data_IF_527855159292
#
_entry.id   IF_527855159292
#
_cell.length_a   1.000
_cell.length_b   1.000
_cell.length_c   1.000
_cell.angle_alpha   90.00
_cell.angle_beta   90.00
_cell.angle_gamma   90.00
#
_symmetry.space_group_name_H-M   'P 1'
#
loop_
_entity.id
_entity.type
_entity.pdbx_description
1 polymer ?
#
# COMPACT_ATOMS: atom_id res chain seq x y z
N UNK A 1 39.71 -5.14 27.56
CA UNK A 1 39.50 -4.59 26.33
C UNK A 1 38.80 -5.74 25.10
N UNK A 2 37.53 -5.23 24.85
CA UNK A 2 36.73 -6.45 24.20
C UNK A 2 36.96 -6.24 22.59
N UNK A 3 37.43 -7.37 22.32
CA UNK A 3 37.81 -7.54 21.04
C UNK A 3 36.07 -8.40 20.19
N UNK A 4 36.32 -7.39 19.25
CA UNK A 4 34.98 -7.88 18.21
C UNK A 4 34.00 -7.93 18.04
N UNK A 5 32.63 -6.97 16.93
CA UNK A 5 31.53 -7.92 16.30
C UNK A 5 31.87 -7.34 14.81
N UNK A 6 32.27 -7.62 13.33
CA UNK A 6 32.19 -7.25 12.09
C UNK A 6 31.32 -6.74 12.37
N UNK A 7 30.94 -5.14 11.05
CA UNK A 7 29.72 -4.88 10.46
C UNK A 7 28.87 -5.86 9.90
N UNK A 8 28.49 -6.64 9.81
CA UNK A 8 27.31 -7.26 9.09
C UNK A 8 26.91 -6.45 7.80
N UNK A 9 27.86 -6.80 6.49
CA UNK A 9 26.95 -6.06 5.19
C UNK A 9 26.09 -5.97 5.32
N UNK A 10 25.35 -4.78 4.67
CA UNK A 10 24.19 -4.34 4.60
C UNK A 10 23.82 -4.66 3.19
N UNK A 11 22.60 -5.80 3.30
CA UNK A 11 22.34 -6.62 1.86
C UNK A 11 22.33 -5.03 1.02
N UNK A 12 22.93 -5.92 0.00
CA UNK A 12 22.82 -4.96 -1.31
C UNK A 12 21.57 -4.65 -1.74
N UNK A 13 21.67 -3.32 -2.04
CA UNK A 13 20.03 -2.74 -2.47
C UNK A 13 19.77 -3.16 -3.75
N UNK A 14 18.77 -3.30 -4.35
CA UNK A 14 18.95 -3.98 -6.10
C UNK A 14 18.76 -2.00 -7.00
N UNK A 15 19.65 -2.35 -7.74
CA UNK A 15 19.34 -0.94 -9.02
C UNK A 15 17.83 -0.32 -8.98
N UNK A 16 18.25 0.63 -8.37
CA UNK A 16 16.43 1.79 -8.93
C UNK A 16 15.88 0.76 -10.08
N UNK A 17 16.34 0.83 -11.17
CA UNK A 17 15.79 0.54 -12.07
C UNK A 17 14.95 -0.76 -12.12
N UNK A 18 15.82 -2.11 -11.43
CA UNK A 18 14.82 -3.35 -10.77
C UNK A 18 13.92 -3.40 -9.89
N UNK A 19 14.25 -2.10 -9.09
CA UNK A 19 13.01 -2.05 -8.11
C UNK A 19 11.53 -1.24 -9.06
N UNK A 20 11.85 -0.41 -10.23
CA UNK A 20 10.68 -0.40 -10.95
C UNK A 20 9.90 -1.07 -11.89
N UNK A 21 10.87 -1.89 -12.47
CA UNK A 21 10.52 -3.07 -13.01
C UNK A 21 9.79 -4.42 -11.94
N UNK A 22 9.79 -4.23 -11.03
CA UNK A 22 9.49 -5.17 -9.75
C UNK A 22 7.79 -4.97 -9.64
N UNK A 23 7.63 -3.02 -9.42
CA UNK A 23 6.40 -2.51 -9.55
C UNK A 23 5.60 -2.76 -10.57
N UNK A 24 6.04 -2.26 -11.61
CA UNK A 24 5.98 -2.34 -13.33
C UNK A 24 5.03 -3.96 -13.37
N UNK A 25 5.76 -5.05 -13.13
CA UNK A 25 5.70 -6.51 -13.63
C UNK A 25 4.38 -6.49 -12.86
N UNK A 26 4.61 -6.42 -11.17
CA UNK A 26 3.86 -6.32 -10.19
C UNK A 26 2.30 -6.02 -10.57
N UNK A 27 2.29 -5.05 -10.94
CA UNK A 27 1.15 -3.73 -11.61
C UNK A 27 0.66 -5.03 -12.59
N UNK A 28 1.25 -4.77 -13.91
CA UNK A 28 1.17 -5.87 -15.06
C UNK A 28 0.42 -7.08 -14.72
N UNK A 29 0.47 -7.87 -13.72
CA UNK A 29 0.02 -9.02 -13.43
C UNK A 29 -1.15 -8.82 -12.70
N UNK A 30 -1.33 -7.53 -11.92
CA UNK A 30 -2.45 -7.36 -11.23
C UNK A 30 -3.65 -6.89 -12.01
N UNK A 31 -3.15 -5.76 -12.98
CA UNK A 31 -3.94 -6.02 -13.90
C UNK A 31 -4.36 -6.79 -14.88
N UNK A 32 -3.86 -8.19 -15.46
CA UNK A 32 -4.25 -9.41 -15.93
C UNK A 32 -5.73 -9.97 -14.54
N UNK A 33 -5.13 -9.47 -13.51
CA UNK A 33 -6.26 -10.55 -12.47
C UNK A 33 -7.41 -9.83 -12.51
N UNK A 34 -7.07 -8.10 -12.02
CA UNK A 34 -8.54 -7.31 -12.37
C UNK A 34 -9.32 -8.08 -13.39
N UNK A 35 -8.56 -8.24 -14.53
CA UNK A 35 -9.58 -8.47 -15.62
C UNK A 35 -10.87 -9.37 -15.65
N UNK A 36 -10.00 -10.41 -14.84
CA UNK A 36 -10.64 -11.87 -14.54
C UNK A 36 -11.74 -11.84 -13.90
N UNK A 37 -11.66 -10.82 -12.58
CA UNK A 37 -12.44 -10.70 -11.23
C UNK A 37 -14.38 -9.81 -12.11
N UNK A 38 -14.80 -10.43 -11.66
CA UNK A 38 -16.21 -9.96 -12.52
C UNK A 38 -16.90 -8.45 -12.27
N UNK A 39 -17.32 -7.65 -12.96
CA UNK A 39 -17.41 -6.40 -12.69
C UNK A 39 -18.34 -6.09 -11.41
N UNK A 40 -19.06 -6.97 -11.38
CA UNK A 40 -19.85 -6.43 -9.97
C UNK A 40 -18.96 -6.12 -8.65
N UNK A 41 -17.66 -6.51 -8.53
CA UNK A 41 -16.80 -6.11 -7.56
C UNK A 41 -15.47 -5.39 -8.29
N UNK A 42 -15.61 -3.82 -8.61
CA UNK A 42 -14.42 -3.35 -9.07
C UNK A 42 -13.24 -3.22 -7.91
N UNK A 43 -12.34 -4.26 -8.20
CA UNK A 43 -10.66 -3.70 -7.12
C UNK A 43 -10.37 -2.83 -8.10
N UNK A 44 -9.21 -1.90 -7.32
CA UNK A 44 -8.82 -1.33 -8.10
C UNK A 44 -7.34 -1.92 -8.24
N UNK A 45 -6.89 -2.20 -9.56
CA UNK A 45 -5.57 -2.75 -9.56
C UNK A 45 -4.54 -2.40 -8.79
N UNK A 46 -4.10 -1.43 -8.23
CA UNK A 46 -2.79 -1.05 -7.31
C UNK A 46 -3.18 -1.76 -5.76
N UNK A 47 -4.17 -2.16 -5.55
CA UNK A 47 -5.04 -2.72 -4.01
C UNK A 47 -4.45 -4.50 -4.09
N UNK A 48 -4.82 -4.89 -5.45
CA UNK A 48 -4.61 -6.44 -6.07
C UNK A 48 -3.03 -5.98 -6.39
N UNK A 49 -2.14 -5.55 -6.48
CA UNK A 49 -0.51 -5.27 -6.90
C UNK A 49 -0.10 -5.59 -5.08
N UNK A 50 -0.90 -4.53 -4.07
CA UNK A 50 -0.57 -4.93 -2.85
C UNK A 50 -0.53 -6.00 -2.11
N UNK A 51 -1.55 -6.69 -2.86
CA UNK A 51 -1.71 -8.61 -2.10
C UNK A 51 -0.81 -9.13 -2.42
N UNK A 52 -0.42 -9.04 -3.91
CA UNK A 52 0.26 -9.66 -4.53
C UNK A 52 1.56 -9.48 -3.95
N UNK A 53 2.36 -8.23 -3.78
CA UNK A 53 3.51 -7.78 -3.41
C UNK A 53 3.86 -8.58 -2.13
N UNK A 54 2.66 -8.40 -1.04
CA UNK A 54 2.96 -9.22 0.47
C UNK A 54 2.66 -10.22 0.49
N UNK A 55 2.14 -10.91 -0.82
CA UNK A 55 2.13 -12.58 -0.66
C UNK A 55 3.80 -13.07 -1.20
N UNK A 56 4.20 -12.21 -2.25
CA UNK A 56 5.92 -12.70 -2.68
C UNK A 56 6.74 -12.02 -1.33
N UNK A 57 6.30 -11.68 -0.64
CA UNK A 57 7.39 -11.19 0.54
C UNK A 57 7.53 -11.91 1.33
N UNK A 58 6.21 -12.31 2.43
CA UNK A 58 5.95 -13.59 2.85
C UNK A 58 6.38 -14.36 2.62
N UNK A 59 6.42 -14.68 1.11
CA UNK A 59 7.06 -16.32 0.17
C UNK A 59 8.83 -16.09 -0.12
N UNK A 60 8.91 -14.95 0.75
CA UNK A 60 11.04 -14.44 0.70
C UNK A 60 10.88 -14.75 -1.03
N UNK A 61 9.72 -15.02 -2.05
CA UNK A 61 10.25 -14.88 -3.45
C UNK A 61 10.80 -13.35 -3.46
N UNK A 62 10.22 -12.12 -2.78
CA UNK A 62 11.34 -11.16 -3.10
C UNK A 62 11.31 -10.35 -1.89
N UNK A 63 12.66 -10.29 -1.81
CA UNK A 63 13.14 -9.49 -0.65
C UNK A 63 12.81 -8.00 -0.51
N UNK A 64 12.41 -7.34 0.73
CA UNK A 64 12.22 -5.99 1.28
C UNK A 64 13.14 -4.84 0.87
N UNK A 65 14.72 -5.45 0.78
CA UNK A 65 15.31 -4.24 -0.11
C UNK A 65 15.60 -4.13 -1.35
N UNK A 66 14.82 -4.86 -2.03
CA UNK A 66 14.61 -4.84 -3.70
C UNK A 66 13.37 -4.08 -3.87
N UNK A 67 12.74 -3.33 -2.93
CA UNK A 67 11.73 -2.76 -3.57
C UNK A 67 11.55 -1.28 -2.26
N UNK A 68 11.96 -1.47 -1.45
CA UNK A 68 12.11 -0.77 -0.25
C UNK A 68 12.18 0.88 -0.86
N UNK A 69 13.55 1.33 -1.57
CA UNK A 69 14.11 2.15 -1.45
C UNK A 69 13.62 2.80 -2.58
N UNK A 70 12.62 2.35 -3.79
CA UNK A 70 11.74 3.23 -4.70
C UNK A 70 10.67 3.59 -4.04
N UNK A 71 9.98 2.59 -2.93
CA UNK A 71 8.86 2.48 -2.47
C UNK A 71 9.03 4.04 -1.59
N UNK A 72 9.76 3.91 -0.91
CA UNK A 72 10.29 5.46 -0.19
C UNK A 72 10.20 6.52 -1.04
N UNK A 73 10.61 6.39 -1.77
CA UNK A 73 10.64 7.78 -2.59
C UNK A 73 9.61 8.41 -3.63
N UNK A 74 8.44 7.04 -3.84
CA UNK A 74 7.22 7.17 -4.17
C UNK A 74 6.75 7.92 -3.10
N UNK A 75 6.26 7.51 -2.23
CA UNK A 75 6.11 7.83 -0.51
C UNK A 75 6.45 9.35 -0.53
N UNK A 76 7.34 9.88 -0.81
CA UNK A 76 7.78 11.27 -0.31
C UNK A 76 7.42 12.11 -1.69
N UNK A 77 6.97 11.86 -2.48
CA UNK A 77 6.97 12.25 -4.01
C UNK A 77 5.08 12.20 -3.74
N UNK A 78 4.42 11.69 -2.89
CA UNK A 78 3.19 11.71 -2.63
C UNK A 78 2.24 13.32 -2.15
N UNK A 79 3.33 13.62 -1.56
CA UNK A 79 3.02 14.70 -1.05
C UNK A 79 2.97 15.79 -2.04
N UNK A 80 3.98 15.95 -3.35
CA UNK A 80 4.07 16.80 -4.18
C UNK A 80 3.01 16.31 -5.68
N UNK A 81 2.19 14.98 -5.56
CA UNK A 81 1.56 14.53 -6.35
C UNK A 81 0.07 15.08 -5.74
N UNK A 82 -0.27 15.41 -4.49
CA UNK A 82 -1.31 16.30 -3.83
C UNK A 82 -1.29 17.96 -4.80
N UNK A 83 -0.61 18.60 -4.97
CA UNK A 83 -0.25 19.64 -5.52
C UNK A 83 -1.50 19.81 -7.00
N UNK A 84 -1.00 19.37 -8.12
CA UNK A 84 -1.72 19.10 -9.19
C UNK A 84 -3.16 18.72 -8.74
N UNK A 85 -3.33 17.46 -7.79
CA UNK A 85 -4.52 17.09 -7.51
C UNK A 85 -5.36 18.40 -7.02
N UNK A 86 -4.82 19.14 -6.16
CA UNK A 86 -5.35 20.43 -5.30
C UNK A 86 -5.81 21.32 -6.47
N UNK A 87 -4.83 21.79 -7.62
CA UNK A 87 -4.96 22.86 -8.56
C UNK A 87 -6.27 22.30 -9.37
N UNK A 88 -6.21 20.92 -9.90
CA UNK A 88 -7.26 20.26 -10.50
C UNK A 88 -9.36 20.60 -9.27
N UNK A 89 -9.07 20.53 -8.05
CA UNK A 89 -9.70 21.15 -7.43
C UNK A 89 -10.81 22.22 -7.26
N UNK A 90 -9.03 23.22 -7.40
CA UNK A 90 -9.63 24.91 -7.05
C UNK A 90 -10.11 25.48 -8.21
N UNK A 91 -9.78 24.66 -9.61
CA UNK A 91 -10.51 25.01 -10.78
C UNK A 91 -11.55 24.99 -10.98
N UNK A 92 -12.41 23.83 -10.12
CA UNK A 92 -13.78 23.88 -10.10
C UNK A 92 -14.42 23.74 -8.70
N UNK A 93 -14.54 25.01 -8.16
CA UNK A 93 -14.44 25.69 -6.87
C UNK A 93 -16.51 25.50 -6.71
N UNK A 94 -17.24 26.02 -7.79
CA UNK A 94 -18.41 25.81 -7.78
C UNK A 94 -19.00 24.26 -7.25
N UNK A 95 -18.48 23.28 -7.62
CA UNK A 95 -19.02 21.67 -7.39
C UNK A 95 -18.18 21.68 -6.12
N UNK A 96 -17.05 21.99 -5.57
CA UNK A 96 -17.04 21.90 -4.16
C UNK A 96 -17.50 23.12 -3.12
N UNK A 97 -17.87 23.94 -3.49
CA UNK A 97 -18.72 24.94 -2.90
C UNK A 97 -20.72 24.29 -2.52
N UNK A 98 -20.99 23.59 -3.36
CA UNK A 98 -22.57 22.82 -3.60
C UNK A 98 -22.07 21.53 -2.81
N UNK A 99 -21.07 20.57 -2.64
CA UNK A 99 -21.26 19.03 -2.13
C UNK A 99 -20.16 18.85 -1.39
N UNK A 100 -18.91 20.30 -1.08
CA UNK A 100 -17.86 20.21 -0.19
C UNK A 100 -17.89 19.37 1.10
N UNK A 101 -19.11 19.85 1.45
CA UNK A 101 -19.43 19.72 3.18
C UNK A 101 -19.94 18.21 3.17
N UNK A 102 -20.66 17.38 1.89
CA UNK A 102 -21.32 16.07 2.09
C UNK A 102 -19.77 15.24 1.40
N UNK A 103 -18.93 16.27 1.06
CA UNK A 103 -17.91 14.73 0.92
C UNK A 103 -16.31 15.12 1.87
N UNK A 104 -16.55 15.73 2.79
CA UNK A 104 -15.85 16.16 3.98
C UNK A 104 -16.66 15.10 5.39
N UNK A 105 -17.76 14.80 5.34
CA UNK A 105 -18.57 14.42 5.71
C UNK A 105 -18.31 12.45 5.50
N UNK A 106 -18.59 12.59 4.07
CA UNK A 106 -18.34 11.11 3.66
C UNK A 106 -16.80 10.38 4.03
N UNK A 107 -15.84 11.50 4.05
CA UNK A 107 -14.42 11.10 3.86
C UNK A 107 -13.98 10.74 5.65
N UNK A 108 -15.01 11.68 6.90
CA UNK A 108 -15.10 11.59 7.93
C UNK A 108 -15.64 10.21 8.11
N UNK A 109 -16.54 9.59 7.48
CA UNK A 109 -17.58 8.35 8.11
C UNK A 109 -16.46 7.29 7.60
N UNK A 110 -16.13 7.10 6.13
CA UNK A 110 -15.27 6.06 5.62
C UNK A 110 -13.67 5.88 6.06
N UNK A 111 -13.22 7.11 6.81
CA UNK A 111 -11.90 7.10 8.08
C UNK A 111 -12.38 5.78 9.34
N UNK A 112 -13.78 6.48 9.73
CA UNK A 112 -13.86 6.23 11.06
C UNK A 112 -14.33 4.86 10.48
N UNK A 113 -14.98 4.33 9.50
CA UNK A 113 -15.81 3.20 8.93
C UNK A 113 -14.17 1.74 9.10
N UNK A 114 -13.31 2.44 8.14
CA UNK A 114 -12.15 1.59 7.78
C UNK A 114 -11.01 1.71 9.00
N UNK A 115 -11.19 2.55 10.19
CA UNK A 115 -10.49 2.05 11.16
C UNK A 115 -11.04 1.29 11.97
N UNK A 116 -12.05 1.14 12.20
CA UNK A 116 -13.40 0.42 12.92
C UNK A 116 -13.15 -1.18 12.53
N UNK A 117 -13.27 -1.23 10.98
CA UNK A 117 -13.17 -2.49 9.98
C UNK A 117 -11.72 -2.84 10.26
N UNK A 118 -10.37 -2.29 10.53
CA UNK A 118 -9.05 -2.31 10.82
C UNK A 118 -8.88 -3.25 12.01
N UNK A 119 -9.78 -2.49 13.18
CA UNK A 119 -9.22 -2.89 14.34
C UNK A 119 -10.36 -4.36 14.84
N UNK A 120 -11.31 -4.45 14.38
CA UNK A 120 -11.92 -5.31 14.52
C UNK A 120 -11.13 -6.90 13.89
N UNK A 121 -10.72 -6.37 12.68
CA UNK A 121 -10.01 -7.18 11.78
C UNK A 121 -8.65 -7.97 12.47
N UNK A 122 -7.88 -7.12 13.00
CA UNK A 122 -6.92 -7.05 13.87
C UNK A 122 -7.39 -8.01 15.35
N UNK A 123 -7.86 -7.70 16.00
CA UNK A 123 -8.49 -7.98 16.91
C UNK A 123 -8.52 -9.98 17.05
N UNK A 124 -9.88 -9.69 15.38
CA UNK A 124 -10.00 -11.02 15.43
C UNK A 124 -8.67 -12.21 14.94
N UNK A 125 -8.31 -11.80 14.00
CA UNK A 125 -6.67 -12.30 13.79
C UNK A 125 -5.90 -12.44 15.00
N UNK A 126 -5.75 -11.68 15.91
CA UNK A 126 -5.51 -12.02 17.45
C UNK A 126 -5.68 -13.12 18.05
N UNK A 127 -7.24 -13.12 18.09
CA UNK A 127 -7.84 -13.75 19.17
C UNK A 127 -7.55 -15.33 18.33
N UNK A 128 -7.91 -15.51 17.22
CA UNK A 128 -7.08 -17.12 16.23
C UNK A 128 -5.52 -17.44 16.49
N UNK A 129 -4.51 -16.66 16.67
CA UNK A 129 -3.90 -16.91 16.61
C UNK A 129 -2.95 -17.25 18.78
N UNK A 130 -3.98 -16.23 19.34
CA UNK A 130 -3.79 -17.17 20.37
C UNK A 130 -4.42 -18.43 20.77
N UNK A 131 -5.26 -18.26 20.37
CA UNK A 131 -5.72 -20.16 20.05
C UNK A 131 -4.74 -21.06 19.50
N UNK A 132 -4.26 -20.90 18.50
CA UNK A 132 -3.11 -21.84 18.26
C UNK A 132 -1.57 -21.81 18.67
N UNK A 133 -1.73 -20.41 19.15
CA UNK A 133 -0.27 -20.43 19.97
C UNK A 133 -0.25 -21.45 20.97
N UNK A 134 -1.20 -21.62 21.88
CA UNK A 134 -1.69 -22.52 23.30
C UNK A 134 -1.89 -23.64 23.08
N UNK A 135 -1.69 -24.74 22.33
CA UNK A 135 -1.81 -25.81 21.64
C UNK A 135 -0.20 -26.46 21.18
#
# INVERSE_FOLDING_TARGET
MKKESPKKDAPKSAPIIIQMMIYAVILYVSQIISQSVPKSFPLPTPVIGLVLLYLLLTFHIVKLEWVDSFASVLIDLIGFLFVPSGIALAANLDIMQHEGIKLVLVIIIATIVLLVVTAYTTRFLLGIQHKMTKK
#
